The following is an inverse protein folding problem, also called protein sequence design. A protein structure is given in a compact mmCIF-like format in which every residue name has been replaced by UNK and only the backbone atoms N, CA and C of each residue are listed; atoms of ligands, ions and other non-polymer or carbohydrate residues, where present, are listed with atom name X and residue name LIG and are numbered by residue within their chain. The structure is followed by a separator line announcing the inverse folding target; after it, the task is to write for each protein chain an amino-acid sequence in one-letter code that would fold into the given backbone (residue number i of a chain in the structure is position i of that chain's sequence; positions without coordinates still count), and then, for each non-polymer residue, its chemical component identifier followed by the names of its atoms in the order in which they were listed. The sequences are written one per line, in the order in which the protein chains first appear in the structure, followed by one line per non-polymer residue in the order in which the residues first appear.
data_IF_447297880509
#
_entry.id   IF_447297880509
#
_cell.length_a   1.000
_cell.length_b   1.000
_cell.length_c   1.000
_cell.angle_alpha   90.00
_cell.angle_beta   90.00
_cell.angle_gamma   90.00
#
_symmetry.space_group_name_H-M   'P 1'
#
loop_
_entity.id
_entity.type
_entity.pdbx_description
1 polymer ?
#
# COMPACT_ATOMS: atom_id res chain seq x y z
N UNK A 1 1.75 3.97 6.20
CA UNK A 1 2.92 4.17 5.08
C UNK A 1 2.08 4.86 4.20
N UNK A 2 1.07 4.07 3.46
CA UNK A 2 0.57 4.06 2.44
C UNK A 2 -0.96 5.65 2.34
N UNK A 3 -1.48 5.85 3.34
CA UNK A 3 -1.55 6.88 3.95
C UNK A 3 -1.31 8.37 4.10
N UNK A 4 -0.09 8.39 4.59
CA UNK A 4 0.90 9.25 4.85
C UNK A 4 2.12 9.68 3.36
N UNK A 5 1.88 8.85 2.30
CA UNK A 5 2.62 8.86 1.23
C UNK A 5 1.43 9.66 0.28
N UNK A 6 0.05 8.90 0.46
CA UNK A 6 -0.95 9.81 -0.66
C UNK A 6 -0.96 10.83 0.09
N UNK A 7 -1.49 11.65 1.26
CA UNK A 7 -1.64 12.91 2.03
C UNK A 7 -0.45 13.67 1.46
N UNK A 8 0.71 13.09 2.14
CA UNK A 8 2.21 13.93 1.69
C UNK A 8 1.97 14.31 -0.20
N UNK A 9 1.75 13.86 -1.04
CA UNK A 9 1.77 14.17 -2.14
C UNK A 9 0.32 15.44 -2.87
N UNK A 10 -0.59 15.06 -2.36
CA UNK A 10 -1.98 15.62 -2.09
C UNK A 10 -1.43 16.85 -1.79
N UNK A 11 -0.98 17.14 -0.19
CA UNK A 11 -0.91 18.74 -0.10
C UNK A 11 0.10 19.41 -0.98
N UNK A 12 1.56 18.17 -1.06
CA UNK A 12 2.24 19.45 -1.62
C UNK A 12 1.74 19.96 -3.41
N UNK A 13 0.69 18.91 -3.97
CA UNK A 13 0.54 19.53 -5.32
C UNK A 13 -0.67 20.26 -4.68
N UNK A 14 -1.36 20.38 -3.87
CA UNK A 14 -1.93 21.60 -3.57
C UNK A 14 -1.43 22.87 -3.15
N UNK A 15 -0.32 22.67 -2.54
CA UNK A 15 0.31 23.98 -2.07
C UNK A 15 1.13 24.34 -3.20
N UNK A 16 1.73 23.44 -4.36
CA UNK A 16 2.76 23.80 -5.57
C UNK A 16 3.82 23.66 -5.29
N UNK A 17 4.02 22.83 -4.36
CA UNK A 17 5.59 22.62 -3.77
C UNK A 17 6.22 21.91 -5.14
N UNK A 18 7.53 22.27 -5.38
CA UNK A 18 8.51 21.58 -6.28
C UNK A 18 8.63 20.29 -5.60
N UNK A 19 8.74 19.64 -4.72
CA UNK A 19 9.05 18.45 -3.88
C UNK A 19 8.36 17.93 -2.95
N UNK A 20 8.95 16.59 -2.42
CA UNK A 20 8.34 16.12 -1.51
C UNK A 20 9.41 14.84 -0.56
N UNK A 21 9.69 15.12 0.23
CA UNK A 21 10.39 14.65 0.94
C UNK A 21 10.13 13.19 1.53
N UNK A 22 10.96 11.88 1.03
CA UNK A 22 10.82 10.54 1.69
C UNK A 22 11.88 9.78 2.55
N UNK A 23 12.20 8.99 3.64
CA UNK A 23 12.91 9.09 4.49
C UNK A 23 12.90 7.35 4.11
N UNK A 24 14.36 7.77 3.92
CA UNK A 24 15.18 6.75 3.54
C UNK A 24 16.01 6.14 2.13
N UNK A 25 16.43 4.98 1.39
CA UNK A 25 16.71 4.62 0.31
C UNK A 25 15.43 4.57 -0.67
N UNK A 26 14.55 4.03 -0.19
CA UNK A 26 13.43 3.40 -0.89
C UNK A 26 13.65 2.10 -1.61
N UNK A 27 14.54 1.36 -1.23
CA UNK A 27 15.24 0.17 -1.16
C UNK A 27 14.35 -0.96 -1.22
N UNK A 28 13.67 -0.75 -0.13
CA UNK A 28 13.16 -1.89 1.45
C UNK A 28 11.71 -2.36 0.51
N UNK A 29 11.08 -3.22 0.44
CA UNK A 29 10.20 -4.19 -0.33
C UNK A 29 9.45 -4.12 0.94
N UNK A 30 7.59 -4.27 0.30
CA UNK A 30 6.70 -4.44 1.36
C UNK A 30 5.85 -5.26 0.43
N UNK A 31 4.64 -5.62 1.10
CA UNK A 31 3.36 -6.36 0.37
C UNK A 31 2.84 -5.80 1.41
N UNK A 32 0.80 -5.19 0.66
CA UNK A 32 0.13 -4.90 0.19
C UNK A 32 -0.61 -5.26 0.03
N UNK A 33 -1.91 -5.50 1.22
CA UNK A 33 -3.76 -6.19 0.19
C UNK A 33 -4.47 -4.63 0.09
N UNK A 34 -5.31 -5.11 -0.92
CA UNK A 34 -6.29 -4.25 -0.68
C UNK A 34 -7.88 -4.49 0.27
N UNK A 35 -8.37 -3.26 0.59
CA UNK A 35 -9.01 -3.36 2.05
C UNK A 35 -10.06 -4.57 1.55
N UNK A 36 -10.60 -4.34 0.16
CA UNK A 36 -12.16 -5.34 -0.09
C UNK A 36 -11.96 -6.72 0.25
N UNK A 37 -10.55 -7.19 -0.71
CA UNK A 37 -9.82 -8.45 -0.62
C UNK A 37 -9.66 -8.72 1.06
N UNK A 38 -8.97 -8.04 1.67
CA UNK A 38 -8.96 -8.09 3.32
C UNK A 38 -10.13 -8.76 3.88
N UNK A 39 -11.14 -7.97 4.00
CA UNK A 39 -12.69 -8.17 4.17
C UNK A 39 -12.96 -9.43 3.30
N UNK A 40 -13.04 -9.60 2.74
CA UNK A 40 -13.44 -10.99 1.31
C UNK A 40 -12.70 -12.72 2.54
N UNK A 41 -10.91 -11.92 2.82
CA UNK A 41 -10.28 -13.14 3.20
C UNK A 41 -10.93 -13.12 4.87
N UNK A 42 -11.17 -12.16 5.75
CA UNK A 42 -11.49 -12.19 6.41
C UNK A 42 -13.07 -13.35 7.01
N UNK A 43 -14.19 -13.22 6.48
CA UNK A 43 -15.36 -13.72 5.79
C UNK A 43 -15.09 -15.12 5.86
N UNK A 44 -14.22 -15.36 4.74
CA UNK A 44 -13.77 -17.05 4.05
C UNK A 44 -13.14 -17.61 5.45
N UNK A 45 -11.98 -17.27 5.77
CA UNK A 45 -11.15 -17.44 6.86
C UNK A 45 -12.55 -18.08 8.33
N UNK A 46 -13.30 -16.90 8.69
CA UNK A 46 -14.44 -17.36 9.85
C UNK A 46 -15.64 -18.09 9.43
N UNK A 47 -15.90 -18.86 7.87
CA UNK A 47 -16.67 -19.54 7.63
C UNK A 47 -16.34 -21.07 7.45
N UNK A 48 -15.21 -21.09 6.83
CA UNK A 48 -13.98 -22.30 6.67
C UNK A 48 -12.88 -22.85 6.99
N UNK A 49 -12.19 -22.15 8.18
CA UNK A 49 -11.07 -22.12 8.84
C UNK A 49 -11.60 -22.13 10.79
N UNK A 50 -11.62 -23.96 11.06
CA UNK A 50 -11.81 -24.09 12.46
C UNK A 50 -10.34 -25.08 12.56
N UNK A 51 -8.75 -24.43 12.28
CA UNK A 51 -7.38 -24.70 12.93
C UNK A 51 -7.18 -24.10 13.58
N UNK A 52 -6.55 -24.44 14.43
CA UNK A 52 -5.16 -24.05 15.46
C UNK A 52 -4.01 -23.26 15.12
N UNK A 53 -4.15 -23.19 13.66
CA UNK A 53 -2.70 -22.95 12.94
C UNK A 53 -3.18 -21.62 12.80
N UNK A 54 -2.10 -20.54 13.09
CA UNK A 54 -2.20 -19.09 12.41
C UNK A 54 -2.32 -19.46 10.85
N UNK A 55 -3.04 -18.36 10.00
CA UNK A 55 -3.32 -18.44 8.57
C UNK A 55 -2.89 -16.49 8.06
N UNK A 56 -2.31 -16.42 7.06
CA UNK A 56 -1.56 -14.85 6.40
C UNK A 56 -2.73 -14.92 5.75
N UNK A 57 -3.64 -13.48 5.03
CA UNK A 57 -4.58 -12.94 4.45
C UNK A 57 -3.56 -12.13 3.58
N UNK A 58 -3.09 -12.12 2.48
CA UNK A 58 -1.96 -11.30 1.61
C UNK A 58 -2.04 -11.88 0.16
N UNK A 59 -1.32 -11.07 -0.90
CA UNK A 59 -1.21 -11.12 -1.85
C UNK A 59 -0.17 -11.89 -2.65
N UNK A 60 0.83 -12.64 -2.02
CA UNK A 60 1.92 -12.91 -2.14
C UNK A 60 2.72 -11.76 -3.24
N UNK A 61 2.79 -10.51 -3.26
CA UNK A 61 3.39 -9.87 -3.94
C UNK A 61 3.54 -8.58 -3.36
N UNK A 62 5.17 -8.51 -3.95
CA UNK A 62 5.79 -7.38 -3.50
C UNK A 62 6.42 -6.34 -4.14
N UNK A 63 6.22 -4.94 -3.22
CA UNK A 63 6.78 -3.78 -4.29
C UNK A 63 7.56 -2.75 -3.44
N UNK A 64 8.62 -2.48 -4.04
CA UNK A 64 9.88 -1.59 -3.38
C UNK A 64 9.19 -0.14 -2.65
N UNK A 65 9.36 0.41 -1.77
CA UNK A 65 9.33 1.68 -1.49
C UNK A 65 9.26 2.99 -2.54
N UNK A 66 10.15 3.06 -3.43
CA UNK A 66 10.44 3.67 -4.12
C UNK A 66 9.55 3.45 -5.45
N UNK A 67 9.57 2.25 -5.81
CA UNK A 67 7.98 1.95 -6.84
C UNK A 67 6.24 2.69 -6.42
N UNK A 68 6.43 2.33 -5.04
CA UNK A 68 5.06 2.44 -4.14
C UNK A 68 5.29 4.07 -4.66
N UNK A 69 6.71 4.76 -4.18
CA UNK A 69 6.56 6.50 -3.80
C UNK A 69 6.14 7.01 -5.30
N UNK A 70 6.75 6.39 -6.50
CA UNK A 70 6.55 6.78 -8.04
C UNK A 70 5.04 6.88 -8.40
N UNK A 71 4.27 5.20 -7.53
CA UNK A 71 2.75 5.13 -8.18
C UNK A 71 2.11 6.04 -7.70
N UNK A 72 2.04 6.13 -6.07
CA UNK A 72 1.27 7.43 -5.34
C UNK A 72 1.51 8.88 -6.20
N UNK A 73 2.72 9.29 -6.75
CA UNK A 73 2.92 10.61 -7.14
C UNK A 73 1.96 10.81 -8.50
N UNK A 74 2.17 9.66 -9.24
CA UNK A 74 1.30 9.21 -10.40
C UNK A 74 0.01 9.25 -10.32
N UNK A 75 -0.77 8.64 -9.26
CA UNK A 75 -2.21 8.59 -8.96
C UNK A 75 -2.64 9.67 -8.61
N UNK A 76 -1.74 10.77 -8.07
CA UNK A 76 -2.51 11.81 -7.42
C UNK A 76 -1.87 12.82 -8.21
N UNK A 77 -1.20 12.74 -8.93
CA UNK A 77 -0.95 13.63 -9.76
C UNK A 77 -0.10 14.70 -9.39
N UNK A 78 1.25 14.47 -8.55
CA UNK A 78 2.01 15.11 -7.95
C UNK A 78 3.15 15.04 -9.24
N UNK A 79 3.72 16.23 -9.60
CA UNK A 79 4.68 16.23 -10.76
C UNK A 79 6.17 16.70 -9.89
N UNK A 80 6.03 16.71 -8.87
CA UNK A 80 7.47 17.20 -7.99
C UNK A 80 8.21 16.36 -8.10
N UNK A 81 9.61 16.78 -7.44
CA UNK A 81 10.55 15.80 -7.17
C UNK A 81 10.70 14.84 -6.20
N UNK A 82 10.91 13.97 -5.77
CA UNK A 82 10.43 12.95 -5.08
C UNK A 82 12.36 13.03 -4.22
N UNK A 83 12.63 13.88 -3.24
CA UNK A 83 14.00 13.37 -2.71
C UNK A 83 13.66 12.61 -1.28
N UNK A 84 15.26 11.83 -1.62
CA UNK A 84 15.18 11.00 -0.61
C UNK A 84 16.22 11.38 0.54
N UNK A 85 15.87 11.13 1.97
CA UNK A 85 16.78 11.30 3.22
C UNK A 85 17.42 10.04 3.55
N UNK A 86 18.46 9.41 2.97
CA UNK A 86 18.68 8.25 3.08
C UNK A 86 19.59 8.39 4.44
N UNK A 87 20.05 9.48 4.95
CA UNK A 87 20.26 9.32 6.65
C UNK A 87 19.38 8.80 7.61
N UNK A 88 17.94 8.74 6.89
CA UNK A 88 17.14 7.69 7.54
C UNK A 88 17.07 6.47 7.20
N UNK A 89 16.69 5.40 8.51
CA UNK A 89 17.12 3.89 8.20
C UNK A 89 15.69 3.59 7.35
N UNK A 90 16.04 2.50 6.04
CA UNK A 90 14.98 2.25 5.62
C UNK A 90 14.18 0.70 6.51
N UNK A 91 14.42 0.50 7.50
CA UNK A 91 13.85 -0.44 8.39
C UNK A 91 14.16 -1.86 8.06
N UNK A 92 13.46 -3.13 8.03
CA UNK A 92 13.55 -4.27 7.37
C UNK A 92 13.44 -4.20 6.09
N UNK A 93 14.80 -4.77 5.19
CA UNK A 93 14.83 -5.29 3.69
C UNK A 93 13.23 -5.31 2.98
N UNK A 94 12.88 -6.33 3.37
CA UNK A 94 12.03 -6.78 3.53
C UNK A 94 10.70 -7.55 3.95
N UNK A 95 9.27 -7.28 3.57
CA UNK A 95 8.19 -8.17 4.81
C UNK A 95 7.41 -8.33 3.26
N UNK A 96 7.37 -9.81 3.55
CA UNK A 96 6.49 -10.25 2.76
C UNK A 96 5.47 -11.87 3.68
N UNK A 97 4.65 -12.34 3.35
CA UNK A 97 3.79 -12.95 3.86
C UNK A 97 3.65 -14.30 2.86
N UNK A 98 3.56 -15.59 3.55
CA UNK A 98 3.36 -16.86 2.88
C UNK A 98 1.78 -17.37 2.92
N UNK A 99 1.39 -16.63 1.74
CA UNK A 99 0.30 -17.08 1.13
C UNK A 99 -0.65 -18.39 1.13
N UNK A 100 -0.18 -19.40 0.74
CA UNK A 100 -0.07 -20.60 0.03
C UNK A 100 -1.33 -21.18 1.16
N UNK A 101 -1.06 -21.07 2.58
CA UNK A 101 -1.76 -21.66 3.53
C UNK A 101 -3.56 -21.30 2.78
N UNK A 102 -3.60 -20.22 3.30
CA UNK A 102 -5.17 -19.07 2.86
C UNK A 102 -5.86 -19.98 2.07
N UNK A 103 -4.90 -20.21 0.52
CA UNK A 103 -5.65 -20.67 -0.65
C UNK A 103 -6.01 -22.05 -0.48
N UNK A 104 -5.05 -22.77 -0.13
CA UNK A 104 -5.37 -24.23 0.24
C UNK A 104 -6.13 -24.80 1.02
N UNK A 105 -6.85 -23.87 1.91
CA UNK A 105 -7.20 -24.40 3.29
C UNK A 105 -8.46 -24.22 3.02
N UNK A 106 -8.89 -22.78 2.77
CA UNK A 106 -10.41 -22.22 2.62
C UNK A 106 -10.64 -21.36 1.11
N UNK A 107 -9.34 -21.64 -0.15
CA UNK A 107 -9.85 -21.10 -0.79
C UNK A 107 -9.73 -19.17 -1.30
N UNK A 108 -9.04 -18.97 -0.21
CA UNK A 108 -8.52 -17.37 -0.25
C UNK A 108 -7.50 -16.66 -1.03
N UNK A 109 -7.77 -15.90 -2.14
CA UNK A 109 -6.44 -15.58 -3.28
C UNK A 109 -7.37 -14.16 -3.35
N UNK A 110 -6.45 -13.26 -2.83
CA UNK A 110 -6.36 -11.71 -2.92
C UNK A 110 -6.37 -11.38 -4.73
N UNK A 111 -7.41 -10.32 -5.32
CA UNK A 111 -7.67 -10.98 -6.63
C UNK A 111 -7.72 -9.51 -7.13
N UNK A 112 -7.50 -8.13 -6.74
CA UNK A 112 -7.38 -6.75 -7.06
C UNK A 112 -6.02 -6.75 -7.05
N UNK A 113 -5.29 -6.32 -8.37
CA UNK A 113 -4.30 -5.39 -8.85
C UNK A 113 -3.51 -4.47 -7.91
N UNK A 114 -2.21 -4.50 -7.31
CA UNK A 114 -2.00 -2.91 -6.56
C UNK A 114 -1.99 -1.82 -7.19
N UNK A 115 -1.97 -2.06 -8.34
CA UNK A 115 -2.29 -0.49 -9.16
C UNK A 115 -3.89 -0.17 -8.97
N UNK A 116 -4.91 -0.72 -9.35
CA UNK A 116 -6.51 -0.56 -8.80
C UNK A 116 -6.83 -0.42 -7.44
N UNK A 117 -6.28 -1.09 -6.91
CA UNK A 117 -6.44 -0.54 -5.02
C UNK A 117 -5.52 0.39 -4.74
N UNK A 118 -4.70 0.68 -5.22
CA UNK A 118 -4.07 1.92 -5.02
C UNK A 118 -4.87 3.10 -5.51
N UNK A 119 -4.98 3.10 -6.89
CA UNK A 119 -6.03 4.19 -7.68
C UNK A 119 -7.44 4.43 -6.66
N UNK A 120 -7.96 2.84 -6.36
CA UNK A 120 -9.24 3.75 -5.36
C UNK A 120 -9.16 3.99 -4.25
N UNK A 121 -8.12 3.67 -3.37
CA UNK A 121 -7.91 4.23 -2.39
C UNK A 121 -7.37 5.94 -2.61
N UNK A 122 -6.70 6.41 -3.21
CA UNK A 122 -6.25 7.77 -3.57
C UNK A 122 -7.67 8.24 -3.89
N UNK A 123 -8.43 7.88 -4.82
CA UNK A 123 -9.91 8.68 -5.04
C UNK A 123 -10.97 8.72 -4.23
N UNK A 124 -10.83 7.82 -3.25
CA UNK A 124 -11.74 7.41 -1.92
C UNK A 124 -10.71 8.99 -0.88
N UNK A 125 -9.64 8.89 -0.59
CA UNK A 125 -8.86 10.15 -0.18
C UNK A 125 -9.36 11.47 -0.42
N UNK A 126 -9.17 11.64 -2.01
CA UNK A 126 -9.34 12.86 -2.41
C UNK A 126 -11.02 13.41 -2.12
N UNK A 127 -11.92 12.21 -2.18
CA UNK A 127 -13.39 12.70 -1.68
C UNK A 127 -13.65 12.80 -0.75
N UNK A 128 -13.17 12.44 0.18
CA UNK A 128 -13.52 12.57 1.93
C UNK A 128 -12.39 13.53 2.44
N UNK A 129 -11.53 13.81 2.03
CA UNK A 129 -10.88 14.69 2.52
C UNK A 129 -11.39 16.36 1.84
N UNK A 130 -11.80 17.28 2.68
CA UNK A 130 -11.73 18.41 2.24
C UNK A 130 -10.38 18.88 1.42
N UNK A 131 -10.54 20.00 0.81
CA UNK A 131 -9.36 20.65 0.06
C UNK A 131 -9.68 21.53 1.33
N UNK A 132 -7.94 22.06 1.74
CA UNK A 132 -7.36 22.89 2.37
C UNK A 132 -7.80 24.07 1.54
N UNK A 133 -9.18 25.24 1.94
CA UNK A 133 -9.06 26.10 1.84
C UNK A 133 -7.94 27.46 1.57
#
# INVERSE_FOLDING_TARGET
MIPALIRKCVEARDAGSDHIEVWGTGAASREFIYVDDAAEGIVLVTMRYDEPDPVNLGTGQEITIRDLVGLIAKETRFDGEIRWDDSRPDGQPRRALATERASQRFGFRATTSFEDGLRRTVEWYQRVTPKSA
#
